data_IF_835039653999
#
_entry.id   IF_835039653999
#
_cell.length_a   1.000
_cell.length_b   1.000
_cell.length_c   1.000
_cell.angle_alpha   90.00
_cell.angle_beta   90.00
_cell.angle_gamma   90.00
#
_symmetry.space_group_name_H-M   'P 1'
#
loop_
_entity.id
_entity.type
_entity.pdbx_description
1 polymer ?
#
# COMPACT_ATOMS: atom_id res chain seq x y z
N UNK A 1 -4.16 -10.92 4.94
CA UNK A 1 -4.87 -10.02 3.84
C UNK A 1 -3.38 -10.20 2.73
N UNK A 2 -3.50 -9.84 1.19
CA UNK A 2 -2.33 -9.25 0.50
C UNK A 2 -3.37 -8.34 0.02
N UNK A 3 -2.68 -7.54 -0.20
CA UNK A 3 -3.10 -5.62 -0.93
C UNK A 3 -2.12 -5.44 -2.37
N UNK A 4 -2.71 -5.43 -3.46
CA UNK A 4 -1.66 -5.16 -4.71
C UNK A 4 -2.10 -3.97 -5.14
N UNK A 5 -1.27 -2.95 -4.79
CA UNK A 5 -1.11 -1.09 -5.90
C UNK A 5 -0.91 -1.77 -6.80
N UNK A 6 -1.13 -1.31 -8.12
CA UNK A 6 -0.85 -0.92 -9.33
C UNK A 6 -0.84 0.27 -10.10
N UNK A 7 0.21 1.14 -10.16
CA UNK A 7 0.06 2.88 -9.92
C UNK A 7 -0.23 2.85 -11.68
N UNK A 8 -1.14 3.29 -12.28
CA UNK A 8 -1.67 3.69 -13.44
C UNK A 8 -1.35 4.77 -14.21
N UNK A 9 -1.12 5.73 -13.10
CA UNK A 9 -0.68 6.94 -13.17
C UNK A 9 0.45 7.66 -13.83
N UNK A 10 0.33 8.68 -14.82
CA UNK A 10 1.32 8.77 -15.79
C UNK A 10 0.47 8.16 -17.18
N UNK A 11 1.86 7.89 -18.08
CA UNK A 11 1.71 7.03 -19.20
C UNK A 11 1.13 5.56 -18.49
N UNK A 12 0.03 5.24 -19.58
CA UNK A 12 -0.68 3.96 -19.51
C UNK A 12 -0.34 2.95 -21.13
N UNK A 13 0.37 3.61 -21.51
CA UNK A 13 1.16 2.45 -22.48
C UNK A 13 2.24 2.26 -22.38
N UNK A 14 2.55 0.62 -22.47
CA UNK A 14 4.04 0.27 -22.22
C UNK A 14 4.96 0.62 -23.34
N UNK A 15 6.17 0.83 -23.29
CA UNK A 15 6.84 0.39 -22.14
C UNK A 15 6.44 1.74 -20.71
N UNK A 16 6.90 1.81 -19.72
CA UNK A 16 6.19 2.44 -18.42
C UNK A 16 7.27 3.08 -18.38
N UNK A 17 7.56 4.56 -19.18
CA UNK A 17 9.13 5.22 -19.29
C UNK A 17 8.95 6.39 -18.23
N UNK A 18 7.62 7.32 -17.84
CA UNK A 18 7.60 8.36 -16.88
C UNK A 18 6.17 7.66 -16.30
N UNK A 19 6.39 6.96 -15.22
CA UNK A 19 5.78 7.27 -14.15
C UNK A 19 5.92 7.95 -13.13
N UNK A 20 4.18 8.25 -12.16
CA UNK A 20 4.32 9.57 -11.46
C UNK A 20 4.29 8.76 -9.94
N UNK A 21 5.38 8.65 -9.68
CA UNK A 21 5.48 7.78 -8.19
C UNK A 21 3.84 8.61 -6.82
N UNK A 22 3.23 7.52 -6.87
CA UNK A 22 2.31 7.72 -5.55
C UNK A 22 3.14 8.12 -3.86
N UNK A 23 3.10 9.11 -3.50
CA UNK A 23 3.76 8.69 -2.21
C UNK A 23 2.68 9.39 -0.73
N UNK A 24 3.38 8.45 0.38
CA UNK A 24 2.20 8.80 1.68
C UNK A 24 0.57 8.81 0.84
N UNK A 25 0.49 7.72 0.77
CA UNK A 25 -1.07 7.01 0.17
C UNK A 25 -1.78 6.03 1.69
N UNK A 26 -2.45 7.36 2.20
CA UNK A 26 -3.57 6.96 3.16
C UNK A 26 -4.53 5.26 3.36
N UNK A 27 -4.32 4.38 3.69
CA UNK A 27 -5.02 3.28 3.52
C UNK A 27 -6.30 2.97 4.62
N UNK A 28 -7.18 2.49 4.48
CA UNK A 28 -8.46 2.33 5.99
C UNK A 28 -8.92 1.25 5.02
N UNK A 29 -8.43 0.21 5.58
CA UNK A 29 -9.04 -1.66 5.76
C UNK A 29 -10.37 -1.48 6.63
N UNK A 30 -11.54 -1.35 5.99
CA UNK A 30 -12.72 -1.68 7.12
C UNK A 30 -12.43 -3.08 7.65
N UNK A 31 -13.46 -3.44 8.57
CA UNK A 31 -13.78 -4.83 8.87
C UNK A 31 -12.72 -5.66 9.70
N UNK A 32 -11.34 -5.31 9.49
CA UNK A 32 -10.24 -6.00 9.96
C UNK A 32 -10.45 -5.82 11.68
N UNK A 33 -10.41 -6.65 12.61
CA UNK A 33 -10.25 -6.24 14.44
C UNK A 33 -9.08 -6.22 14.81
N UNK A 34 -8.07 -7.31 14.20
CA UNK A 34 -7.07 -7.75 14.52
C UNK A 34 -5.96 -7.83 13.50
N UNK A 35 -4.95 -7.42 13.44
CA UNK A 35 -3.51 -6.75 12.79
C UNK A 35 -2.57 -6.83 13.67
N UNK A 36 -1.53 -8.49 13.54
CA UNK A 36 -0.25 -8.20 14.23
C UNK A 36 1.25 -7.72 13.03
N UNK A 37 0.88 -7.48 11.58
CA UNK A 37 1.95 -7.41 11.53
C UNK A 37 1.13 -6.41 10.00
N UNK A 38 1.58 -4.85 9.10
CA UNK A 38 1.66 -4.52 8.16
C UNK A 38 2.92 -4.40 7.56
N UNK A 39 3.30 -5.01 6.58
CA UNK A 39 4.51 -5.28 5.39
C UNK A 39 4.53 -4.62 4.17
N UNK A 40 4.92 -3.68 3.86
CA UNK A 40 5.12 -3.35 2.34
C UNK A 40 6.22 -4.08 1.68
N UNK A 41 5.80 -5.20 0.79
CA UNK A 41 7.18 -6.09 0.72
C UNK A 41 8.11 -5.74 -0.51
N UNK A 42 7.95 -4.95 -1.54
CA UNK A 42 9.09 -4.46 -2.07
C UNK A 42 9.84 -3.48 -1.87
N UNK A 43 9.19 -2.87 -1.06
CA UNK A 43 9.77 -1.67 -0.17
C UNK A 43 10.65 -2.66 0.88
N UNK A 44 10.40 -3.60 1.25
CA UNK A 44 10.89 -4.17 2.25
C UNK A 44 10.87 -3.67 3.50
N UNK A 45 9.60 -3.33 3.96
CA UNK A 45 9.66 -2.48 5.30
C UNK A 45 8.36 -2.83 5.66
N UNK A 46 8.46 -2.61 7.42
CA UNK A 46 7.60 -2.55 8.16
C UNK A 46 6.70 -1.58 7.92
N UNK A 47 5.41 -1.48 8.07
CA UNK A 47 5.15 -0.22 8.02
C UNK A 47 3.47 0.21 9.77
N UNK A 48 3.92 1.13 10.35
CA UNK A 48 3.41 1.32 11.09
C UNK A 48 1.47 1.28 10.87
N UNK A 49 0.85 0.91 11.79
CA UNK A 49 -0.58 0.80 11.78
C UNK A 49 -1.24 1.30 13.12
N UNK A 50 -2.69 1.72 13.16
CA UNK A 50 -3.48 2.09 13.97
C UNK A 50 -4.73 0.95 13.66
N UNK A 51 -4.97 0.48 14.82
CA UNK A 51 -6.43 -0.52 15.11
C UNK A 51 -7.61 0.92 15.37
N UNK A 52 -8.71 0.75 14.65
CA UNK A 52 -9.95 2.37 14.37
C UNK A 52 -10.87 0.87 15.08
N UNK A 53 -12.15 1.59 14.96
CA UNK A 53 -13.35 1.56 15.66
C UNK A 53 -13.90 0.92 14.03
N UNK A 54 -13.28 0.90 13.19
CA UNK A 54 -13.95 1.08 11.78
C UNK A 54 -13.03 -0.15 11.16
N UNK A 55 -11.66 -0.36 11.46
CA UNK A 55 -10.99 -1.24 10.81
C UNK A 55 -9.23 -1.23 10.98
N UNK A 56 -8.29 -1.47 10.18
CA UNK A 56 -7.07 -0.74 10.22
C UNK A 56 -6.67 0.67 8.97
N UNK A 57 -5.83 1.57 9.98
CA UNK A 57 -5.14 2.38 9.08
C UNK A 57 -3.52 2.29 9.33
N UNK A 58 -3.09 2.65 7.80
CA UNK A 58 -1.49 2.91 7.96
C UNK A 58 -1.31 3.35 6.26
N UNK A 59 0.01 3.96 6.25
CA UNK A 59 0.44 4.76 5.14
C UNK A 59 1.63 3.92 4.55
N UNK A 60 0.99 3.90 3.41
CA UNK A 60 2.61 3.04 2.45
C UNK A 60 3.17 4.27 1.25
N UNK A 61 4.29 4.64 2.23
CA UNK A 61 5.46 5.49 1.47
C UNK A 61 5.72 6.11 0.31
N UNK A 62 5.45 4.87 -0.71
CA UNK A 62 6.17 4.93 -1.87
C UNK A 62 5.04 3.71 -3.04
N UNK A 63 4.80 3.97 -3.67
CA UNK A 63 4.22 3.23 -4.79
C UNK A 63 4.82 4.17 -6.37
N UNK A 64 6.08 3.20 -6.85
CA UNK A 64 6.03 3.05 -7.96
C UNK A 64 5.25 2.41 -9.23
N UNK A 65 5.89 1.34 -9.78
CA UNK A 65 4.85 0.69 -10.85
C UNK A 65 3.92 0.33 -9.94
N UNK A 66 4.09 -0.62 -8.75
CA UNK A 66 3.80 -1.81 -8.27
C UNK A 66 4.34 -1.86 -6.98
N UNK A 67 3.57 -2.27 -5.63
CA UNK A 67 3.49 -2.72 -4.26
C UNK A 67 2.85 -3.50 -4.18
N UNK A 68 3.43 -4.21 -3.26
CA UNK A 68 2.33 -5.68 -1.96
C UNK A 68 2.53 -5.39 -1.07
N UNK A 69 0.85 -4.77 -0.23
CA UNK A 69 1.58 -4.90 1.06
C UNK A 69 0.24 -6.55 1.91
N UNK A 70 1.26 -6.89 2.83
CA UNK A 70 0.75 -7.70 3.37
C UNK A 70 0.23 -7.31 4.96
N UNK A 71 -0.45 -7.84 5.48
CA UNK A 71 -1.51 -7.28 6.39
C UNK A 71 -1.67 -8.56 7.00
N UNK A 72 -1.52 -8.99 7.83
CA UNK A 72 -0.98 -10.26 8.96
C UNK A 72 -1.74 -10.22 10.82
#
# INVERSE_FOLDING_TARGET
>A
FVMHFVNFTGEMSRPFENIIPVSDLEVKLHGVTSVREVRALRLDRRLPFTITKEGVAFTVPRIDVYEVVSVE
#
